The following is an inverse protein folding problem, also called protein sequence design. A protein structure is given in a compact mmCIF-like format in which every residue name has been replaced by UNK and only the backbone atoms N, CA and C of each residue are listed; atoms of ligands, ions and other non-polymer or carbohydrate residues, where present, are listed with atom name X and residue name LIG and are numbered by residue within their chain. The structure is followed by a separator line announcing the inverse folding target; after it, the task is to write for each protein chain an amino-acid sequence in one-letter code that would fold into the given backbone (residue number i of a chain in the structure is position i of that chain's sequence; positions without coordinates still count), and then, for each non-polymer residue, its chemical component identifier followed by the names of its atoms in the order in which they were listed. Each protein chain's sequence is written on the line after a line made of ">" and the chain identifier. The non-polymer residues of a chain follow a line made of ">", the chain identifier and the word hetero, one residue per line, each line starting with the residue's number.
data_IF_311214174326
#
_entry.id   IF_311214174326
#
_cell.length_a   1.000
_cell.length_b   1.000
_cell.length_c   1.000
_cell.angle_alpha   90.00
_cell.angle_beta   90.00
_cell.angle_gamma   90.00
#
_symmetry.space_group_name_H-M   'P 1'
#
loop_
_entity.id
_entity.type
_entity.pdbx_description
1 polymer ?
#
# COMPACT_ATOMS: atom_id res chain seq x y z
N UNK A 1 -11.30 13.04 29.56
CA UNK A 1 -10.87 14.66 29.35
C UNK A 1 -10.78 14.47 27.82
N UNK A 2 -11.60 14.90 27.33
CA UNK A 2 -11.89 15.14 25.64
C UNK A 2 -10.52 16.05 25.19
N UNK A 3 -9.99 16.07 24.18
CA UNK A 3 -8.80 16.51 23.70
C UNK A 3 -9.11 17.81 22.11
N UNK A 4 -8.96 18.72 22.49
CA UNK A 4 -9.75 19.94 21.63
C UNK A 4 -8.99 19.65 20.47
N UNK A 5 -9.37 19.46 19.16
CA UNK A 5 -8.72 19.53 17.89
C UNK A 5 -8.94 21.39 17.27
N UNK A 6 -8.64 22.37 17.23
CA UNK A 6 -8.62 23.57 16.97
C UNK A 6 -6.99 23.74 16.86
N UNK A 7 -6.93 24.44 15.60
CA UNK A 7 -6.26 25.82 15.15
C UNK A 7 -4.77 24.91 14.73
N UNK A 8 -4.33 24.89 13.49
CA UNK A 8 -3.15 24.77 12.77
C UNK A 8 -3.27 25.75 11.55
N UNK A 9 -2.34 26.78 11.83
CA UNK A 9 -2.78 28.16 11.13
C UNK A 9 -2.16 27.76 9.28
N UNK A 10 -3.27 27.88 8.74
CA UNK A 10 -2.66 28.44 6.81
C UNK A 10 -1.86 29.35 6.31
N UNK A 11 -0.72 29.09 5.90
CA UNK A 11 -0.10 30.11 5.63
C UNK A 11 -0.54 31.15 4.31
N UNK A 12 -0.62 32.46 4.68
CA UNK A 12 -1.43 33.56 3.66
C UNK A 12 -0.25 33.93 2.68
N UNK A 13 -0.44 33.44 1.63
CA UNK A 13 0.35 33.97 -0.02
C UNK A 13 -0.65 34.29 -0.68
N UNK A 14 -0.94 35.65 -1.18
CA UNK A 14 -1.64 36.12 -2.00
C UNK A 14 -2.45 37.76 -1.60
N UNK A 15 -1.60 39.05 -1.66
CA UNK A 15 -2.28 40.24 -1.70
C UNK A 15 -0.95 40.78 -1.42
N UNK A 16 -0.50 41.33 -2.85
CA UNK A 16 0.04 42.35 -3.01
C UNK A 16 0.05 43.02 -4.86
N UNK A 17 -0.38 42.94 -4.97
CA UNK A 17 -0.60 43.62 -6.46
C UNK A 17 -1.29 44.83 -6.99
N UNK A 18 -1.26 46.05 -6.36
CA UNK A 18 -1.97 47.06 -6.91
C UNK A 18 -1.76 48.00 -5.50
N UNK A 19 -0.29 48.75 -6.05
CA UNK A 19 -0.12 50.23 -5.72
C UNK A 19 1.01 51.01 -6.60
N UNK A 20 0.95 51.68 -7.41
CA UNK A 20 1.73 52.42 -7.85
C UNK A 20 1.10 54.07 -8.45
N UNK A 21 1.57 54.56 -8.20
CA UNK A 21 1.18 56.17 -8.17
C UNK A 21 0.97 57.12 -10.13
N UNK A 22 0.03 57.49 -9.73
CA UNK A 22 -0.76 58.59 -10.78
C UNK A 22 0.71 60.12 -10.68
N UNK A 23 1.85 60.10 -11.76
CA UNK A 23 2.73 61.02 -12.14
C UNK A 23 1.59 62.35 -13.06
N UNK A 24 1.36 63.49 -12.78
CA UNK A 24 0.92 64.35 -13.67
C UNK A 24 1.90 65.07 -14.59
N UNK A 25 1.55 65.01 -16.02
CA UNK A 25 1.94 65.81 -16.86
C UNK A 25 1.85 65.99 -18.28
N UNK A 26 1.20 67.53 -18.45
CA UNK A 26 0.97 68.38 -19.59
C UNK A 26 0.14 67.72 -20.89
N UNK A 27 -0.60 68.34 -21.64
CA UNK A 27 -1.58 68.58 -22.33
C UNK A 27 -0.85 68.24 -23.94
N UNK A 28 -1.72 68.19 -24.73
CA UNK A 28 -1.64 67.46 -26.11
C UNK A 28 -2.39 67.00 -27.26
N UNK A 29 -3.31 67.95 -27.85
CA UNK A 29 -3.85 67.60 -28.66
C UNK A 29 -5.02 66.36 -29.26
N UNK A 30 -6.56 67.02 -29.36
CA UNK A 30 -7.25 66.39 -29.89
C UNK A 30 -7.29 65.79 -31.24
N UNK A 31 -7.82 64.27 -31.53
CA UNK A 31 -7.65 63.44 -32.47
C UNK A 31 -8.74 62.87 -32.35
N UNK A 32 -9.95 62.72 -32.69
CA UNK A 32 -11.15 62.44 -32.70
C UNK A 32 -10.82 60.41 -33.19
N UNK A 33 -10.47 59.50 -32.60
CA UNK A 33 -11.18 58.37 -33.39
C UNK A 33 -11.98 57.72 -32.82
N UNK A 34 -12.84 57.15 -33.88
CA UNK A 34 -14.10 56.54 -33.60
C UNK A 34 -13.76 54.85 -33.36
N UNK A 35 -13.57 54.58 -32.51
CA UNK A 35 -13.80 53.18 -31.72
C UNK A 35 -15.39 52.23 -32.50
N UNK A 36 -15.20 51.77 -33.14
CA UNK A 36 -16.26 50.74 -34.00
C UNK A 36 -16.24 49.53 -33.13
N UNK A 37 -17.72 49.65 -31.99
CA UNK A 37 -17.49 48.36 -30.93
C UNK A 37 -18.21 47.05 -32.19
N UNK A 38 -17.41 46.49 -32.57
CA UNK A 38 -17.57 45.33 -32.60
C UNK A 38 -18.16 44.00 -31.45
N UNK A 39 -19.15 43.83 -31.16
CA UNK A 39 -20.03 42.82 -30.65
C UNK A 39 -18.67 41.53 -30.10
N UNK A 40 -18.33 41.84 -28.94
CA UNK A 40 -17.89 40.85 -28.12
C UNK A 40 -18.50 39.52 -28.85
N UNK A 41 -17.87 38.50 -29.16
CA UNK A 41 -18.15 37.13 -29.48
C UNK A 41 -18.52 36.58 -28.16
N UNK A 42 -19.35 36.01 -27.61
CA UNK A 42 -19.71 35.29 -26.54
C UNK A 42 -19.16 33.88 -26.30
N UNK A 43 -17.38 33.96 -26.25
CA UNK A 43 -17.12 32.70 -26.45
C UNK A 43 -18.04 31.69 -24.78
N UNK A 44 -18.53 31.32 -25.69
CA UNK A 44 -19.29 29.93 -24.71
C UNK A 44 -18.08 28.89 -24.26
N UNK A 45 -17.83 29.58 -22.88
CA UNK A 45 -17.03 28.03 -22.31
C UNK A 45 -17.88 27.05 -22.12
N UNK A 46 -17.44 26.25 -23.10
CA UNK A 46 -17.73 24.70 -22.98
C UNK A 46 -17.54 24.17 -21.03
N UNK A 47 -17.36 24.77 -20.53
CA UNK A 47 -17.34 23.63 -18.89
C UNK A 47 -17.77 22.49 -19.91
N UNK A 48 -16.96 21.87 -20.46
CA UNK A 48 -17.03 20.46 -19.93
C UNK A 48 -17.12 20.23 -19.16
N UNK A 49 -18.74 19.38 -18.76
CA UNK A 49 -18.62 18.72 -17.35
C UNK A 49 -16.91 17.66 -17.14
N UNK A 50 -15.74 17.72 -16.95
CA UNK A 50 -14.99 17.06 -16.17
C UNK A 50 -16.17 15.72 -15.68
N UNK A 51 -16.41 14.57 -16.21
CA UNK A 51 -16.72 13.82 -16.08
C UNK A 51 -15.55 13.44 -14.72
N UNK A 52 -15.52 13.58 -13.48
CA UNK A 52 -15.04 13.04 -12.91
C UNK A 52 -14.75 11.33 -12.54
N UNK A 53 -13.80 11.24 -13.34
CA UNK A 53 -13.77 9.83 -12.94
C UNK A 53 -13.64 8.73 -11.96
N UNK A 54 -14.40 8.36 -11.29
CA UNK A 54 -15.02 7.72 -10.10
C UNK A 54 -13.93 6.90 -9.97
N UNK A 55 -13.22 6.74 -9.23
CA UNK A 55 -12.10 5.60 -8.53
C UNK A 55 -12.75 4.56 -7.78
N UNK A 56 -12.52 3.61 -8.19
CA UNK A 56 -12.80 1.89 -7.63
C UNK A 56 -11.96 1.52 -6.65
N UNK A 57 -12.60 0.89 -5.46
CA UNK A 57 -11.74 0.52 -4.45
C UNK A 57 -12.56 -0.72 -4.69
N UNK A 58 -11.64 -2.14 -4.70
CA UNK A 58 -11.83 -3.18 -4.36
C UNK A 58 -11.77 -3.47 -2.63
N UNK A 59 -12.52 -3.51 -1.68
CA UNK A 59 -12.09 -3.44 -0.45
C UNK A 59 -12.28 -4.88 0.38
N UNK A 60 -11.14 -5.48 0.79
CA UNK A 60 -10.80 -6.60 1.69
C UNK A 60 -10.98 -6.74 3.04
N UNK A 61 -10.23 -7.40 3.83
CA UNK A 61 -9.82 -7.33 5.52
C UNK A 61 -9.04 -6.12 5.71
N UNK A 62 -8.89 -5.82 6.47
CA UNK A 62 -8.36 -5.31 7.74
C UNK A 62 -8.26 -3.24 7.41
N UNK A 63 -7.14 -2.85 7.87
CA UNK A 63 -7.40 -1.35 7.90
C UNK A 63 -6.99 -0.81 6.86
N UNK A 64 -6.08 -1.62 5.82
CA UNK A 64 -5.96 -1.13 4.51
C UNK A 64 -6.82 -0.31 3.59
N UNK A 65 -7.72 -0.85 3.43
CA UNK A 65 -9.43 -0.26 2.54
C UNK A 65 -9.61 0.87 2.90
N UNK A 66 -9.68 1.18 4.86
CA UNK A 66 -9.73 2.43 4.96
C UNK A 66 -8.98 3.25 4.76
N UNK A 67 -7.58 3.19 5.27
CA UNK A 67 -6.72 3.79 4.96
C UNK A 67 -6.55 4.46 3.77
N UNK A 68 -6.62 3.67 2.65
CA UNK A 68 -6.51 3.79 0.99
C UNK A 68 -7.77 4.86 0.68
N UNK A 69 -9.11 4.81 1.10
CA UNK A 69 -9.89 5.54 0.94
C UNK A 69 -10.18 6.93 1.80
N UNK A 70 -9.73 7.01 2.90
CA UNK A 70 -9.30 8.40 3.61
C UNK A 70 -8.21 9.00 2.71
N UNK A 71 -7.23 8.53 2.65
CA UNK A 71 -6.16 9.30 1.53
C UNK A 71 -6.76 9.36 0.46
N UNK A 72 -7.24 9.09 -0.75
CA UNK A 72 -7.59 9.09 -2.03
C UNK A 72 -9.23 10.37 -1.23
N UNK A 73 -9.94 10.00 -0.57
CA UNK A 73 -10.42 11.38 -0.37
C UNK A 73 -9.65 12.15 -0.33
N UNK A 74 -9.28 12.61 0.81
CA UNK A 74 -7.93 14.11 0.87
C UNK A 74 -7.35 14.70 -0.28
N UNK A 75 -7.31 13.25 -1.30
CA UNK A 75 -6.76 13.98 -2.50
C UNK A 75 -8.31 14.75 -3.23
N UNK A 76 -8.99 14.59 -3.13
CA UNK A 76 -10.20 15.04 -3.98
C UNK A 76 -10.63 13.81 -4.90
N UNK A 77 -10.48 12.70 -4.81
CA UNK A 77 -11.17 11.57 -5.60
C UNK A 77 -13.00 10.78 -4.73
N UNK A 78 -13.58 10.92 -5.82
CA UNK A 78 -14.96 9.66 -5.59
C UNK A 78 -14.76 8.48 -5.76
N UNK A 79 -14.50 7.99 -4.46
CA UNK A 79 -14.36 6.75 -4.54
C UNK A 79 -15.40 5.89 -4.67
N UNK A 80 -15.96 5.02 -5.11
CA UNK A 80 -16.93 3.79 -5.64
C UNK A 80 -16.44 2.60 -4.33
N UNK A 81 -17.03 1.90 -3.58
CA UNK A 81 -16.45 1.17 -2.70
C UNK A 81 -17.51 -0.47 -3.12
N UNK A 82 -16.40 -1.34 -3.78
CA UNK A 82 -16.94 -2.68 -4.26
C UNK A 82 -16.31 -3.46 -2.52
N UNK A 83 -17.25 -3.51 -1.93
CA UNK A 83 -16.96 -4.45 -0.09
C UNK A 83 -17.12 -5.80 -0.13
N UNK A 84 -16.25 -6.90 -0.24
CA UNK A 84 -16.61 -7.92 -0.23
C UNK A 84 -17.11 -8.54 1.00
N UNK A 85 -18.53 -8.78 1.10
CA UNK A 85 -19.31 -9.14 2.40
C UNK A 85 -18.66 -10.22 3.89
N UNK A 86 -17.92 -10.70 3.10
CA UNK A 86 -17.19 -11.70 4.34
C UNK A 86 -16.05 -10.99 4.44
N UNK A 87 -14.94 -10.37 4.53
CA UNK A 87 -13.92 -9.66 4.71
C UNK A 87 -13.83 -8.40 5.16
N UNK A 88 -14.72 -7.31 4.17
CA UNK A 88 -14.84 -6.18 4.42
C UNK A 88 -15.00 -5.50 5.68
N UNK A 89 -14.50 -4.64 6.72
CA UNK A 89 -15.25 -3.77 7.79
C UNK A 89 -16.49 -3.42 7.79
N UNK A 90 -17.30 -3.31 8.42
CA UNK A 90 -18.80 -2.49 7.90
C UNK A 90 -18.11 -1.11 8.23
N UNK A 91 -17.41 -0.91 8.40
CA UNK A 91 -17.08 0.78 9.07
C UNK A 91 -17.25 1.80 7.64
N UNK A 92 -16.31 0.91 6.74
CA UNK A 92 -16.10 1.55 5.12
C UNK A 92 -17.49 2.12 5.23
N UNK A 93 -18.68 1.96 5.07
CA UNK A 93 -20.01 2.90 5.07
C UNK A 93 -19.64 4.30 5.36
N UNK A 94 -19.17 4.50 6.88
CA UNK A 94 -18.63 5.70 7.69
C UNK A 94 -17.42 6.10 7.13
N UNK A 95 -16.70 6.06 6.21
CA UNK A 95 -15.51 6.65 5.61
C UNK A 95 -15.58 7.48 4.32
N UNK A 96 -16.92 8.18 4.33
CA UNK A 96 -17.55 9.03 3.43
C UNK A 96 -17.29 8.93 1.84
N UNK A 97 -17.28 7.13 1.78
CA UNK A 97 -17.16 6.75 0.02
C UNK A 97 -18.06 7.15 -0.66
N UNK A 98 -18.29 8.01 -1.90
CA UNK A 98 -18.90 8.34 -3.10
C UNK A 98 -20.71 7.28 -3.33
N UNK A 99 -20.16 6.05 -3.13
CA UNK A 99 -20.85 4.51 -3.38
C UNK A 99 -20.29 3.78 -2.39
N UNK A 100 -21.17 2.82 -1.40
CA UNK A 100 -20.82 1.47 -1.18
C UNK A 100 -21.60 0.30 -1.53
N UNK A 101 -20.95 -0.38 -2.67
CA UNK A 101 -21.63 -1.95 -2.92
C UNK A 101 -20.89 -3.44 -2.20
N UNK A 102 -21.79 -3.70 -1.48
CA UNK A 102 -22.00 -5.18 -1.09
C UNK A 102 -21.76 -6.30 -2.38
N UNK A 103 -20.64 -6.80 -2.17
CA UNK A 103 -20.95 -7.98 -2.99
C UNK A 103 -20.59 -9.79 -2.52
N UNK A 104 -20.52 -11.10 -2.81
CA UNK A 104 -19.40 -12.05 -2.47
C UNK A 104 -18.33 -12.26 -2.88
N UNK A 105 -17.67 -12.73 -2.47
CA UNK A 105 -16.56 -13.20 -3.43
C UNK A 105 -16.53 -14.29 -4.40
N UNK A 106 -16.22 -13.91 -5.96
CA UNK A 106 -16.65 -14.34 -6.74
C UNK A 106 -17.97 -13.88 -7.92
N UNK A 107 -18.73 -12.41 -7.23
CA UNK A 107 -19.19 -11.78 -8.13
C UNK A 107 -18.39 -11.16 -9.17
N UNK A 108 -17.67 -11.45 -9.96
CA UNK A 108 -16.83 -10.81 -10.83
C UNK A 108 -17.96 -9.80 -12.22
N UNK A 109 -18.72 -10.48 -12.27
CA UNK A 109 -19.70 -9.93 -12.95
C UNK A 109 -20.42 -8.50 -12.75
N UNK A 110 -21.01 -8.53 -11.26
CA UNK A 110 -21.48 -8.05 -10.47
C UNK A 110 -20.79 -6.60 -10.48
N UNK A 111 -19.42 -6.66 -10.24
CA UNK A 111 -18.34 -5.74 -9.82
C UNK A 111 -17.82 -5.01 -10.81
N UNK A 112 -18.05 -5.80 -11.96
CA UNK A 112 -17.22 -5.00 -13.23
C UNK A 112 -18.79 -4.14 -13.81
N UNK A 113 -20.34 -4.29 -13.69
CA UNK A 113 -21.20 -4.45 -13.98
C UNK A 113 -21.18 -2.99 -12.66
N UNK A 114 -21.55 -3.20 -11.87
CA UNK A 114 -21.46 -2.31 -10.78
C UNK A 114 -20.43 -0.67 -11.45
N UNK A 115 -19.18 -0.98 -11.53
CA UNK A 115 -18.27 0.04 -11.58
C UNK A 115 -18.33 0.83 -12.67
N UNK A 116 -18.94 -0.26 -14.06
CA UNK A 116 -19.10 0.60 -15.31
C UNK A 116 -20.82 1.53 -14.96
N UNK A 117 -21.24 1.07 -14.19
CA UNK A 117 -22.74 2.12 -13.92
C UNK A 117 -22.05 3.59 -13.44
N UNK A 118 -21.20 3.28 -12.11
CA UNK A 118 -20.74 4.35 -11.37
C UNK A 118 -19.96 4.57 -11.91
N UNK A 119 -19.33 4.84 -13.89
CA UNK A 119 -18.31 5.42 -13.97
C UNK A 119 -16.96 5.51 -13.53
N UNK A 120 -17.07 4.46 -13.03
CA UNK A 120 -15.50 4.35 -12.71
C UNK A 120 -14.23 3.80 -14.26
N UNK A 121 -12.90 3.76 -13.87
CA UNK A 121 -12.14 3.68 -15.41
C UNK A 121 -10.93 3.41 -14.45
N UNK A 122 -10.50 3.58 -13.25
CA UNK A 122 -9.64 3.20 -12.62
C UNK A 122 -10.14 2.46 -11.25
N UNK A 123 -9.05 1.77 -10.60
CA UNK A 123 -9.36 1.19 -9.53
C UNK A 123 -8.23 0.59 -8.64
N UNK A 124 -8.14 0.07 -7.18
CA UNK A 124 -7.23 -0.20 -6.98
C UNK A 124 -7.99 -1.32 -5.67
N UNK A 125 -7.10 -2.47 -5.82
CA UNK A 125 -7.25 -3.34 -4.62
C UNK A 125 -6.78 -2.85 -3.17
N UNK A 126 -7.69 -3.09 -1.97
CA UNK A 126 -6.49 -2.96 -0.90
C UNK A 126 -7.37 -4.00 -0.02
N UNK A 127 -6.67 -4.79 1.37
CA UNK A 127 -6.88 -5.52 2.30
C UNK A 127 -6.50 -7.04 1.70
N UNK A 128 -6.94 -7.87 2.69
CA UNK A 128 -6.54 -9.56 2.70
C UNK A 128 -7.80 -9.96 2.10
N UNK A 129 -7.68 -11.04 1.04
CA UNK A 129 -9.01 -12.34 1.21
C UNK A 129 -8.19 -13.35 2.17
N UNK A 130 -9.02 -14.21 3.07
CA UNK A 130 -8.59 -15.13 3.77
C UNK A 130 -8.63 -16.35 2.72
N UNK A 131 -7.56 -17.21 2.51
CA UNK A 131 -7.31 -18.00 1.74
C UNK A 131 -8.15 -19.38 2.05
N UNK A 132 -8.69 -19.74 2.79
CA UNK A 132 -10.02 -20.47 3.21
C UNK A 132 -11.23 -20.10 2.31
N UNK A 133 -11.35 -18.52 2.05
CA UNK A 133 -12.90 -18.51 1.47
C UNK A 133 -12.27 -18.27 0.41
N UNK A 134 -11.27 -18.27 -0.24
CA UNK A 134 -11.33 -18.37 -1.49
C UNK A 134 -11.45 -19.68 -2.33
N UNK A 135 -11.16 -21.08 -1.40
CA UNK A 135 -11.01 -22.03 -2.25
C UNK A 135 -12.45 -22.59 -1.33
N UNK A 136 -13.28 -22.48 -0.60
CA UNK A 136 -13.88 -23.13 0.09
C UNK A 136 -15.39 -23.02 -0.08
N UNK A 137 -15.59 -20.74 -0.16
CA UNK A 137 -16.85 -20.50 0.05
C UNK A 137 -17.72 -19.87 -1.36
N UNK A 138 -16.46 -19.99 -2.46
CA UNK A 138 -17.17 -19.13 -3.28
C UNK A 138 -18.18 -19.54 -4.41
N UNK A 139 -18.89 -18.92 -4.21
CA UNK A 139 -19.84 -19.09 -5.37
C UNK A 139 -19.56 -18.08 -7.15
N UNK A 140 -19.07 -18.82 -7.56
CA UNK A 140 -18.95 -17.86 -8.91
C UNK A 140 -19.84 -17.69 -9.43
N UNK A 141 -19.92 -16.08 -9.87
CA UNK A 141 -20.99 -16.18 -11.24
C UNK A 141 -20.31 -16.59 -12.50
N UNK A 142 -20.44 -16.40 -13.44
CA UNK A 142 -20.53 -17.09 -14.71
C UNK A 142 -19.20 -16.73 -15.34
N UNK A 143 -18.86 -15.07 -14.97
CA UNK A 143 -17.45 -14.60 -15.60
C UNK A 143 -16.65 -15.03 -15.12
N UNK A 144 -16.69 -15.14 -13.33
CA UNK A 144 -15.46 -15.82 -12.21
C UNK A 144 -15.60 -17.14 -12.84
N UNK A 145 -16.24 -17.47 -12.90
CA UNK A 145 -16.26 -19.32 -13.39
C UNK A 145 -15.59 -19.79 -14.73
N UNK A 146 -15.88 -18.82 -15.72
CA UNK A 146 -15.12 -18.79 -16.75
C UNK A 146 -13.76 -18.71 -17.07
N UNK A 147 -13.13 -17.16 -15.76
CA UNK A 147 -12.09 -17.33 -15.24
C UNK A 147 -10.95 -18.31 -14.95
N UNK A 148 -11.65 -18.76 -13.84
CA UNK A 148 -11.27 -20.35 -13.24
C UNK A 148 -10.92 -21.36 -13.49
N UNK A 149 -11.84 -21.55 -15.02
CA UNK A 149 -11.34 -22.94 -16.20
C UNK A 149 -10.23 -22.39 -16.90
N UNK A 150 -10.17 -21.40 -16.97
CA UNK A 150 -9.19 -20.86 -17.97
C UNK A 150 -7.70 -20.66 -17.31
N UNK A 151 -7.41 -20.73 -16.05
CA UNK A 151 -6.48 -20.95 -15.54
C UNK A 151 -5.71 -22.33 -15.10
N UNK A 152 -4.63 -22.15 -15.51
CA UNK A 152 -3.83 -22.81 -15.64
C UNK A 152 -3.13 -23.11 -14.13
N UNK A 153 -2.87 -22.60 -13.62
CA UNK A 153 -2.32 -22.57 -12.27
C UNK A 153 -3.44 -21.58 -11.12
N UNK A 154 -3.19 -22.69 -10.07
CA UNK A 154 -4.47 -21.80 -9.24
C UNK A 154 -3.96 -21.99 -7.82
N UNK A 155 -2.83 -20.82 -7.94
CA UNK A 155 -2.38 -20.20 -6.77
C UNK A 155 -3.32 -18.49 -6.46
N UNK A 156 -2.98 -17.77 -6.13
CA UNK A 156 -4.03 -16.55 -5.62
C UNK A 156 -3.30 -15.54 -6.52
N UNK A 157 -2.23 -15.38 -6.52
CA UNK A 157 -1.07 -14.25 -7.65
C UNK A 157 -1.63 -14.36 -9.29
N UNK A 158 -2.15 -15.71 -9.56
CA UNK A 158 -2.36 -16.32 -11.07
C UNK A 158 -4.05 -15.30 -11.27
N UNK A 159 -4.91 -15.87 -10.01
CA UNK A 159 -5.94 -15.49 -9.91
C UNK A 159 -6.53 -14.42 -9.95
N UNK A 160 -5.79 -13.40 -8.67
CA UNK A 160 -5.86 -11.91 -8.88
C UNK A 160 -5.57 -11.11 -9.91
N UNK A 161 -3.85 -11.57 -11.04
CA UNK A 161 -3.72 -11.05 -12.20
C UNK A 161 -4.86 -11.00 -13.00
N UNK A 162 -5.30 -12.71 -13.34
CA UNK A 162 -6.17 -13.02 -14.52
C UNK A 162 -7.87 -12.13 -14.32
N UNK A 163 -8.10 -11.91 -12.95
CA UNK A 163 -8.86 -10.87 -12.89
C UNK A 163 -8.88 -9.38 -13.05
N UNK A 164 -7.69 -9.19 -12.86
CA UNK A 164 -7.09 -7.36 -13.12
C UNK A 164 -6.96 -7.54 -14.52
N UNK A 165 -6.38 -8.60 -15.37
CA UNK A 165 -6.64 -8.48 -16.82
C UNK A 165 -8.22 -8.76 -17.36
N UNK A 166 -9.12 -9.40 -16.66
CA UNK A 166 -10.44 -9.04 -17.18
C UNK A 166 -10.90 -7.65 -16.71
N UNK A 167 -10.61 -7.19 -15.96
CA UNK A 167 -11.02 -5.70 -15.33
C UNK A 167 -10.34 -4.61 -16.49
N UNK A 168 -9.31 -4.85 -17.14
CA UNK A 168 -8.89 -3.54 -17.63
C UNK A 168 -9.33 -4.29 -19.62
N UNK A 169 -9.55 -5.17 -20.09
CA UNK A 169 -10.35 -5.32 -21.32
C UNK A 169 -11.95 -5.29 -21.05
N UNK A 170 -12.57 -4.88 -19.96
CA UNK A 170 -13.42 -3.97 -19.34
C UNK A 170 -13.49 -2.49 -19.75
N UNK A 171 -12.26 -1.86 -20.01
CA UNK A 171 -12.12 -0.37 -19.62
C UNK A 171 -11.46 -0.05 -17.79
N UNK A 172 -11.51 -0.78 -17.09
CA UNK A 172 -11.32 -0.62 -15.75
C UNK A 172 -9.70 -1.29 -15.48
N UNK A 173 -9.16 0.18 -15.42
CA UNK A 173 -7.60 -0.17 -15.08
C UNK A 173 -6.97 -0.58 -13.49
N UNK A 174 -6.43 -1.54 -13.24
CA UNK A 174 -6.14 -1.31 -11.85
C UNK A 174 -4.96 -0.79 -11.81
N UNK A 175 -4.71 0.14 -10.89
CA UNK A 175 -3.57 0.80 -10.43
C UNK A 175 -2.91 0.10 -8.99
N UNK A 176 -1.28 0.43 -8.98
CA UNK A 176 -0.89 0.13 -7.74
C UNK A 176 -1.40 0.70 -6.48
N UNK A 177 -1.90 -0.02 -5.68
CA UNK A 177 -2.74 -0.03 -4.69
C UNK A 177 -2.12 0.89 -3.66
N UNK A 178 -0.78 1.38 -3.16
CA UNK A 178 0.15 2.60 -2.62
C UNK A 178 0.04 3.26 -2.73
N UNK A 179 -0.91 3.75 -3.92
CA UNK A 179 -0.57 5.16 -4.99
C UNK A 179 -0.77 5.88 -4.27
N UNK A 180 -2.05 6.13 -3.41
CA UNK A 180 -2.38 6.98 -2.00
C UNK A 180 -1.60 6.86 -0.99
N UNK A 181 -0.92 6.18 -0.88
CA UNK A 181 -0.27 5.85 0.25
C UNK A 181 1.22 5.97 0.62
N UNK A 182 1.64 6.84 -0.35
CA UNK A 182 2.99 6.88 -0.64
C UNK A 182 4.19 7.09 1.11
N UNK A 183 3.45 8.10 1.70
CA UNK A 183 3.93 8.10 2.72
C UNK A 183 3.89 7.32 3.55
N UNK A 184 3.09 6.44 3.55
CA UNK A 184 3.30 5.44 4.58
C UNK A 184 4.43 4.13 4.25
N UNK A 185 4.92 4.05 3.18
CA UNK A 185 5.77 3.10 2.66
C UNK A 185 7.19 3.61 3.15
N UNK A 186 7.36 2.19 3.90
CA UNK A 186 8.86 2.52 4.23
C UNK A 186 10.38 3.05 3.64
N UNK A 187 10.86 4.00 4.42
CA UNK A 187 12.11 4.68 3.66
C UNK A 187 12.89 3.80 3.49
N UNK A 188 14.40 4.53 3.06
CA UNK A 188 15.04 4.21 2.80
C UNK A 188 15.79 4.71 4.41
N UNK A 189 17.01 3.22 5.12
CA UNK A 189 17.50 3.97 6.05
C UNK A 189 17.22 3.22 7.46
N UNK A 190 17.86 3.62 8.68
CA UNK A 190 17.28 3.44 9.68
C UNK A 190 16.12 3.84 9.99
N UNK A 191 14.74 3.33 10.55
CA UNK A 191 13.45 4.14 10.47
C UNK A 191 13.33 4.21 12.40
N UNK A 192 13.38 3.65 13.17
CA UNK A 192 13.81 4.05 14.57
C UNK A 192 15.02 4.48 15.50
N UNK A 193 15.21 4.77 16.32
CA UNK A 193 16.14 5.87 17.58
C UNK A 193 17.71 5.18 17.35
N UNK A 194 17.26 3.15 17.23
CA UNK A 194 18.27 2.64 17.53
C UNK A 194 18.68 1.82 16.11
N UNK A 195 19.91 1.96 15.80
CA UNK A 195 20.40 1.20 14.26
C UNK A 195 20.30 -0.54 14.73
N UNK A 196 20.67 -1.30 13.57
CA UNK A 196 20.92 -2.87 13.79
C UNK A 196 22.14 -2.50 14.33
N UNK A 197 22.75 -3.48 15.24
CA UNK A 197 23.91 -3.78 15.67
C UNK A 197 24.37 -4.95 14.37
N UNK A 198 26.36 -4.74 14.73
CA UNK A 198 26.71 -5.75 13.23
C UNK A 198 26.69 -7.15 13.22
N UNK A 199 26.25 -7.62 14.28
CA UNK A 199 25.63 -9.10 14.40
C UNK A 199 24.18 -9.16 13.73
N UNK A 200 23.10 -8.21 13.91
CA UNK A 200 22.06 -7.91 13.76
C UNK A 200 22.14 -7.54 11.69
N UNK A 201 23.34 -7.20 11.34
CA UNK A 201 23.74 -6.89 10.12
C UNK A 201 24.08 -7.80 9.59
N UNK A 202 24.78 -9.00 9.93
CA UNK A 202 24.94 -10.27 9.34
C UNK A 202 24.09 -10.81 8.98
N UNK A 203 23.08 -10.91 10.35
CA UNK A 203 21.86 -11.45 10.04
C UNK A 203 20.62 -11.06 8.45
N UNK A 204 20.72 -9.66 8.59
CA UNK A 204 20.14 -9.35 7.56
C UNK A 204 20.99 -9.75 6.26
N UNK A 205 21.97 -9.47 6.09
CA UNK A 205 22.48 -10.18 4.93
C UNK A 205 22.33 -11.54 4.55
N UNK A 206 22.44 -12.27 5.54
CA UNK A 206 22.10 -14.07 5.45
C UNK A 206 20.25 -14.21 4.98
N UNK A 207 19.43 -13.00 5.91
CA UNK A 207 18.52 -13.48 5.93
C UNK A 207 17.95 -12.74 4.65
N UNK A 208 18.26 -11.80 3.83
CA UNK A 208 17.69 -11.83 2.82
C UNK A 208 18.20 -12.37 1.78
N UNK A 209 18.99 -13.49 1.39
CA UNK A 209 19.81 -13.96 0.47
C UNK A 209 18.44 -15.18 0.35
N UNK A 210 18.46 -15.76 1.80
CA UNK A 210 17.31 -16.68 2.31
C UNK A 210 15.72 -16.58 1.86
N UNK A 211 15.36 -15.19 2.07
CA UNK A 211 14.10 -14.73 1.65
C UNK A 211 13.73 -14.81 0.46
N UNK A 212 14.69 -14.15 -0.31
CA UNK A 212 14.72 -13.69 -1.86
C UNK A 212 14.49 -15.47 -2.45
N UNK A 213 15.65 -16.23 -2.27
CA UNK A 213 14.91 -17.36 -2.78
C UNK A 213 13.99 -18.43 -2.44
N UNK A 214 13.44 -18.02 -1.63
CA UNK A 214 11.61 -18.47 -0.84
C UNK A 214 11.10 -17.74 -1.47
N UNK A 215 11.05 -16.41 -1.79
CA UNK A 215 9.96 -15.39 -2.80
C UNK A 215 10.13 -15.77 -4.11
N UNK A 216 11.17 -16.38 -4.58
CA UNK A 216 10.72 -17.39 -6.33
C UNK A 216 10.19 -18.43 -6.10
N UNK A 217 10.20 -19.25 -5.46
CA UNK A 217 9.48 -19.91 -5.46
C UNK A 217 7.82 -19.86 -5.02
N UNK A 218 7.49 -18.77 -4.75
CA UNK A 218 6.26 -17.55 -4.08
C UNK A 218 5.95 -18.99 -2.86
N UNK A 219 6.85 -19.23 -2.15
CA UNK A 219 6.65 -19.83 -0.22
C UNK A 219 6.64 -18.69 0.36
N UNK A 220 6.99 -17.81 0.58
CA UNK A 220 7.13 -17.08 1.60
C UNK A 220 7.77 -15.73 1.54
N UNK A 221 8.03 -14.76 2.50
CA UNK A 221 8.21 -13.28 1.75
C UNK A 221 9.45 -13.15 3.17
N UNK A 222 9.11 -13.54 4.36
CA UNK A 222 9.71 -13.69 5.42
C UNK A 222 10.49 -14.86 6.35
N UNK A 223 11.91 -14.07 6.53
CA UNK A 223 12.53 -15.11 7.15
C UNK A 223 13.24 -14.56 8.82
N UNK A 224 13.23 -15.41 9.88
CA UNK A 224 13.49 -15.33 10.80
C UNK A 224 15.08 -15.70 11.37
N UNK A 225 15.85 -14.90 11.87
CA UNK A 225 17.18 -15.28 11.81
C UNK A 225 17.94 -15.27 13.14
N UNK A 226 18.58 -15.90 13.63
CA UNK A 226 19.70 -15.96 14.80
C UNK A 226 21.23 -16.28 14.31
N UNK A 227 22.25 -15.12 14.62
CA UNK A 227 23.30 -15.87 14.43
C UNK A 227 23.80 -16.69 12.95
N UNK A 228 23.17 -15.91 12.01
CA UNK A 228 23.20 -16.12 10.59
C UNK A 228 22.95 -17.66 10.24
N UNK A 229 22.22 -18.06 10.98
CA UNK A 229 21.14 -19.40 11.03
C UNK A 229 19.46 -18.93 10.76
N UNK A 230 18.76 -20.00 9.82
CA UNK A 230 17.55 -19.41 9.93
C UNK A 230 17.01 -20.25 10.83
N UNK A 231 15.91 -19.76 11.70
CA UNK A 231 15.21 -20.39 12.43
C UNK A 231 13.93 -20.83 11.97
N UNK A 232 13.07 -19.61 11.33
CA UNK A 232 11.97 -20.07 10.74
C UNK A 232 11.85 -19.38 9.73
N UNK A 233 10.89 -19.76 8.54
CA UNK A 233 10.81 -19.26 7.45
C UNK A 233 9.13 -19.21 6.80
N UNK A 234 8.69 -18.21 6.42
CA UNK A 234 7.12 -17.91 6.28
C UNK A 234 6.80 -18.91 5.10
N UNK A 235 5.50 -19.59 5.53
CA UNK A 235 4.99 -20.54 4.38
C UNK A 235 3.55 -19.80 4.25
N UNK A 236 2.69 -20.43 4.49
CA UNK A 236 0.92 -20.24 4.32
C UNK A 236 0.16 -19.65 5.90
N UNK A 237 1.58 -19.98 6.82
CA UNK A 237 0.56 -19.15 8.02
C UNK A 237 0.87 -17.56 8.03
N UNK A 238 1.59 -17.08 7.34
CA UNK A 238 1.95 -15.53 7.27
C UNK A 238 2.74 -15.33 8.43
N UNK A 239 3.61 -13.78 8.17
CA UNK A 239 4.09 -13.43 8.99
C UNK A 239 4.16 -13.41 10.51
N UNK A 240 3.41 -12.98 10.70
CA UNK A 240 3.08 -12.98 12.55
C UNK A 240 3.42 -14.30 12.96
N UNK A 241 3.20 -15.23 12.61
CA UNK A 241 2.60 -16.40 13.02
C UNK A 241 3.91 -17.40 12.66
N UNK A 242 4.92 -17.12 11.70
CA UNK A 242 6.25 -17.58 11.66
C UNK A 242 7.09 -17.13 12.63
N UNK A 243 7.28 -15.49 12.87
CA UNK A 243 7.76 -15.01 14.02
C UNK A 243 7.40 -15.35 15.40
N UNK A 244 6.23 -15.61 15.54
CA UNK A 244 5.93 -16.53 17.14
C UNK A 244 6.19 -17.94 17.45
N UNK A 245 6.59 -18.72 15.73
CA UNK A 245 7.10 -19.68 15.95
C UNK A 245 8.78 -19.78 16.34
N UNK A 246 9.33 -18.97 16.04
CA UNK A 246 10.40 -18.70 16.10
C UNK A 246 10.78 -18.37 17.17
N UNK A 247 10.06 -17.53 17.80
CA UNK A 247 9.97 -16.96 19.17
C UNK A 247 9.97 -18.68 20.20
N UNK A 248 9.31 -19.49 19.77
CA UNK A 248 8.73 -20.94 20.63
C UNK A 248 9.93 -21.99 20.32
N UNK A 249 10.65 -22.04 19.26
CA UNK A 249 11.56 -22.87 19.16
C UNK A 249 12.85 -21.96 19.99
N UNK A 250 13.51 -20.68 19.83
CA UNK A 250 14.56 -19.97 20.71
C UNK A 250 14.27 -20.15 22.11
N UNK A 251 12.79 -20.28 22.63
CA UNK A 251 12.77 -20.96 23.92
C UNK A 251 12.95 -21.77 24.23
N UNK A 252 12.39 -23.18 23.25
CA UNK A 252 12.52 -24.52 23.69
C UNK A 252 14.00 -24.96 23.83
N UNK A 253 15.18 -23.64 23.46
CA UNK A 253 16.83 -23.97 22.89
C UNK A 253 17.32 -23.55 24.16
N UNK A 254 16.52 -22.73 24.86
CA UNK A 254 17.03 -22.07 26.39
C UNK A 254 17.95 -22.52 27.02
N UNK A 255 18.86 -22.68 27.60
CA UNK A 255 19.42 -23.17 28.22
C UNK A 255 20.94 -24.70 27.43
N UNK A 256 20.47 -25.10 26.73
CA UNK A 256 20.96 -26.02 25.52
C UNK A 256 22.04 -25.47 24.41
N UNK A 257 21.24 -24.32 24.19
CA UNK A 257 22.33 -23.40 23.24
C UNK A 257 22.97 -22.27 23.41
N UNK A 258 24.12 -22.01 22.69
CA UNK A 258 25.50 -20.79 22.69
C UNK A 258 24.56 -20.04 21.91
N UNK A 259 23.60 -19.76 20.90
CA UNK A 259 23.10 -19.32 19.95
C UNK A 259 22.72 -18.13 20.96
N UNK A 260 23.26 -16.67 20.10
CA UNK A 260 22.08 -15.75 20.77
C UNK A 260 20.80 -15.70 21.11
N UNK A 261 20.11 -15.16 21.87
CA UNK A 261 18.79 -14.47 21.97
C UNK A 261 18.04 -14.10 21.32
N UNK A 262 18.75 -13.07 20.24
CA UNK A 262 18.11 -12.12 19.64
C UNK A 262 18.13 -12.85 18.52
N UNK A 263 16.78 -12.37 17.83
CA UNK A 263 16.29 -12.76 16.61
C UNK A 263 15.54 -11.35 15.63
N UNK A 264 16.92 -11.40 14.39
CA UNK A 264 16.07 -10.91 13.26
C UNK A 264 15.37 -11.06 12.47
N UNK A 265 14.21 -10.38 11.97
CA UNK A 265 13.50 -10.22 11.20
C UNK A 265 13.51 -9.71 9.85
N UNK A 266 13.39 -10.53 8.50
CA UNK A 266 13.64 -10.10 7.29
C UNK A 266 12.69 -10.26 6.58
N UNK A 267 12.44 -9.18 5.96
CA UNK A 267 10.75 -9.34 5.02
C UNK A 267 11.14 -8.67 4.00
N UNK A 268 11.81 -9.30 2.78
CA UNK A 268 11.37 -8.48 1.52
C UNK A 268 10.35 -8.92 0.53
N UNK A 269 10.13 -7.62 -0.05
CA UNK A 269 9.47 -8.08 -1.91
C UNK A 269 9.75 -9.42 -2.77
N UNK A 270 8.55 -9.81 -3.19
CA UNK A 270 9.24 -10.84 -4.18
C UNK A 270 9.89 -10.21 -5.46
N UNK A 271 10.59 -11.16 -6.40
CA UNK A 271 11.36 -10.61 -7.34
C UNK A 271 10.01 -9.43 -7.97
N UNK A 272 8.67 -10.42 -8.61
CA UNK A 272 7.46 -9.97 -9.87
C UNK A 272 6.44 -9.26 -8.46
N UNK A 273 7.22 -8.63 -7.52
CA UNK A 273 5.73 -8.07 -6.52
C UNK A 273 4.96 -7.33 -7.48
N UNK A 274 3.74 -7.36 -7.69
CA UNK A 274 2.78 -6.75 -8.28
C UNK A 274 1.67 -5.67 -7.23
N UNK A 275 2.30 -4.61 -6.92
CA UNK A 275 2.02 -3.38 -6.32
C UNK A 275 0.52 -3.68 -6.20
N UNK A 276 -0.36 -3.90 -7.14
CA UNK A 276 -1.76 -3.32 -7.79
C UNK A 276 -2.24 -4.36 -6.70
N UNK A 277 -1.68 -5.29 -5.88
CA UNK A 277 -2.94 -6.46 -5.19
C UNK A 277 -1.92 -6.95 -4.16
N UNK A 278 -0.34 -7.22 -4.48
CA UNK A 278 0.14 -7.92 -3.51
C UNK A 278 1.44 -7.23 -2.68
N UNK A 279 1.10 -6.27 -1.88
CA UNK A 279 1.70 -5.45 -0.83
C UNK A 279 2.33 -5.95 0.11
N UNK A 280 3.52 -6.35 0.29
CA UNK A 280 3.82 -6.41 1.72
C UNK A 280 3.13 -5.40 2.87
N UNK A 281 2.75 -5.88 4.10
CA UNK A 281 2.26 -4.88 4.82
C UNK A 281 3.04 -5.75 6.17
N UNK A 282 3.38 -4.32 6.93
CA UNK A 282 3.43 -4.38 8.40
C UNK A 282 2.53 -3.27 9.59
N UNK A 283 2.50 -4.26 10.83
CA UNK A 283 1.52 -3.43 11.43
C UNK A 283 1.78 -3.35 13.04
N UNK A 284 1.39 -2.24 13.98
CA UNK A 284 1.78 -2.15 15.46
C UNK A 284 1.74 -3.98 15.69
N UNK A 285 1.05 -4.75 15.28
CA UNK A 285 0.60 -6.38 15.99
C UNK A 285 1.93 -7.24 15.67
N UNK A 286 2.72 -7.00 14.48
CA UNK A 286 3.98 -7.33 14.22
C UNK A 286 5.37 -7.19 15.13
N UNK A 287 5.11 -5.87 15.41
CA UNK A 287 5.82 -5.31 16.60
C UNK A 287 5.67 -5.82 17.84
N UNK A 288 4.69 -5.92 17.82
CA UNK A 288 4.23 -6.39 19.48
C UNK A 288 4.16 -8.59 19.12
N UNK A 289 4.41 -8.98 18.46
CA UNK A 289 4.49 -10.21 17.70
C UNK A 289 6.30 -10.44 18.25
N UNK A 290 6.93 -9.59 17.76
CA UNK A 290 8.39 -8.98 17.41
C UNK A 290 8.92 -9.65 18.71
N UNK A 291 8.02 -8.45 19.84
CA UNK A 291 8.46 -8.04 21.41
C UNK A 291 8.44 -9.45 21.71
N UNK A 292 7.29 -10.40 22.07
CA UNK A 292 7.12 -11.37 22.41
C UNK A 292 7.96 -12.26 22.23
N UNK A 293 8.16 -12.47 20.84
CA UNK A 293 9.10 -13.61 20.34
C UNK A 293 10.47 -13.55 20.78
N UNK A 294 11.16 -12.18 21.08
CA UNK A 294 12.43 -11.90 21.64
C UNK A 294 13.11 -11.23 20.58
N UNK A 295 12.31 -10.83 19.24
CA UNK A 295 13.00 -10.50 17.84
C UNK A 295 13.15 -8.86 18.17
N UNK A 296 14.27 -8.51 17.91
CA UNK A 296 15.07 -7.03 17.90
C UNK A 296 15.22 -6.12 16.69
N UNK A 297 15.77 -6.99 16.00
CA UNK A 297 15.74 -6.19 14.76
C UNK A 297 14.62 -6.85 13.40
N UNK A 298 14.27 -5.54 12.46
CA UNK A 298 12.85 -6.10 11.43
C UNK A 298 14.12 -5.10 10.24
N UNK A 299 14.41 -6.15 9.09
CA UNK A 299 14.58 -5.65 7.59
C UNK A 299 13.75 -5.38 6.52
N UNK A 300 13.44 -4.49 6.08
CA UNK A 300 12.40 -4.40 5.25
C UNK A 300 13.15 -3.63 3.58
N UNK A 301 12.25 -4.07 2.67
CA UNK A 301 13.25 -3.68 1.16
C UNK A 301 12.21 -1.91 1.38
N UNK A 302 13.08 -1.06 1.13
CA UNK A 302 12.62 0.37 0.86
C UNK A 302 11.72 0.31 -0.45
N UNK A 303 10.52 1.42 -0.45
CA UNK A 303 9.51 1.90 -1.23
C UNK A 303 8.80 0.27 -1.02
N UNK A 304 8.55 -0.65 -0.85
CA UNK A 304 7.98 -2.39 -1.49
C UNK A 304 7.29 -2.75 0.02
N UNK A 305 7.49 -2.38 1.03
CA UNK A 305 6.33 -2.35 2.40
C UNK A 305 6.02 -1.42 3.13
N UNK A 306 4.39 -1.24 3.18
CA UNK A 306 3.73 -0.45 3.75
C UNK A 306 3.59 -0.83 5.32
N UNK A 307 3.51 0.40 5.92
CA UNK A 307 3.34 0.22 7.31
C UNK A 307 2.03 1.00 8.07
N UNK A 308 1.26 0.24 7.86
CA UNK A 308 0.02 0.11 7.69
C UNK A 308 -0.74 1.43 8.95
N UNK A 309 0.11 1.06 10.08
CA UNK A 309 -0.03 2.53 11.39
C UNK A 309 0.95 4.01 11.80
N UNK A 310 1.71 3.64 10.28
CA UNK A 310 2.75 4.72 10.51
C UNK A 310 3.40 5.02 11.28
N UNK A 311 3.69 6.23 11.91
CA UNK A 311 4.63 6.38 13.19
C UNK A 311 4.46 5.66 14.15
N UNK A 312 3.64 5.39 14.58
CA UNK A 312 2.76 4.25 15.84
C UNK A 312 3.70 3.12 15.34
N UNK A 313 4.19 2.66 14.39
CA UNK A 313 4.85 1.64 14.62
C UNK A 313 6.38 1.46 15.19
N UNK A 314 6.63 3.07 14.50
CA UNK A 314 7.58 3.34 14.86
C UNK A 314 8.01 3.53 16.46
N UNK A 315 7.39 4.50 17.21
CA UNK A 315 7.05 4.30 18.40
C UNK A 315 7.13 3.09 19.19
N UNK A 316 6.02 2.10 18.51
CA UNK A 316 6.44 0.87 19.23
C UNK A 316 7.63 -0.13 19.49
N UNK A 317 8.09 0.44 18.06
CA UNK A 317 9.47 -0.43 17.83
C UNK A 317 10.85 0.10 18.88
N UNK A 318 10.71 1.71 18.53
CA UNK A 318 11.61 2.44 19.61
C UNK A 318 11.08 1.82 21.50
N UNK A 319 10.03 1.98 22.16
CA UNK A 319 9.42 1.27 23.04
C UNK A 319 10.05 0.31 23.23
N UNK A 320 10.19 -0.82 22.18
CA UNK A 320 10.11 -2.44 22.76
C UNK A 320 12.11 -2.63 21.85
N UNK A 321 12.71 -1.36 22.04
CA UNK A 321 14.38 -1.25 21.93
C UNK A 321 14.09 -2.09 20.47
N UNK A 322 13.39 -2.37 19.44
CA UNK A 322 13.46 -2.83 18.37
C UNK A 322 14.06 -1.94 16.89
N UNK A 323 15.05 -2.73 16.40
CA UNK A 323 15.57 -1.67 15.08
C UNK A 323 14.85 -2.10 13.95
N UNK A 324 14.37 -1.22 12.91
CA UNK A 324 13.92 -1.28 11.86
C UNK A 324 14.62 -0.54 10.84
N UNK A 325 14.52 -1.34 9.77
CA UNK A 325 15.74 -0.80 8.51
C UNK A 325 14.89 -1.36 7.56
N UNK A 326 15.23 -0.21 6.44
CA UNK A 326 14.76 -0.68 4.92
C UNK A 326 15.85 -0.24 3.87
N UNK A 327 16.32 -1.03 2.70
CA UNK A 327 17.28 -0.69 2.39
C UNK A 327 16.67 -1.10 0.64
N UNK A 328 17.22 -0.38 -0.18
CA UNK A 328 17.13 -0.53 -1.56
C UNK A 328 16.46 -1.63 -1.66
N UNK A 329 15.89 -2.06 -3.02
CA UNK A 329 15.90 -3.35 -3.44
C UNK A 329 16.73 -3.81 -4.47
N UNK A 330 17.78 -4.39 -3.84
CA UNK A 330 19.07 -4.38 -4.47
C UNK A 330 18.66 -5.79 -5.60
N UNK A 331 18.82 -4.83 -6.66
CA UNK A 331 18.31 -5.67 -7.84
C UNK A 331 20.15 -5.99 -8.45
N UNK A 332 20.33 -7.60 -8.49
CA UNK A 332 21.55 -8.44 -8.33
C UNK A 332 21.82 -8.05 -10.50
N UNK A 333 22.91 -6.71 -10.26
CA UNK A 333 23.61 -6.63 -11.51
C UNK A 333 24.59 -8.12 -11.70
N UNK A 334 24.47 -8.62 -12.70
CA UNK A 334 24.63 -9.93 -13.42
C UNK A 334 26.61 -10.00 -12.63
N UNK A 335 26.64 -10.03 -11.47
CA UNK A 335 27.98 -10.91 -11.47
C UNK A 335 28.34 -12.65 -12.03
N UNK A 336 29.00 -12.17 -13.07
CA UNK A 336 29.52 -13.17 -13.62
C UNK A 336 29.82 -14.17 -12.44
N UNK A 337 29.84 -15.65 -12.54
CA UNK A 337 30.36 -16.56 -11.32
C UNK A 337 31.86 -16.32 -11.69
N UNK A 338 32.25 -16.35 -10.50
CA UNK A 338 33.86 -16.09 -9.96
C UNK A 338 34.29 -17.91 -10.47
N UNK A 339 35.33 -18.26 -11.14
CA UNK A 339 35.94 -19.01 -11.50
C UNK A 339 36.75 -19.12 -10.24
N UNK A 340 36.78 -20.12 -9.54
CA UNK A 340 37.19 -20.60 -8.35
C UNK A 340 37.97 -22.16 -9.01
#
# INVERSE_FOLDING_TARGET
>A
MPFDWTVIPIPRCARDFLSAPLGAGSAGSRSTLRVSLTPARRLKLNCRRMSSDKLGLIAGNGKFPLLVLDAARARGEQVVVAAIKEETFPEVEQHGAAAVHWMSLGELGKLIDTFKREGVTRALMAGQVKHKQIFSSIRPDWRMAKLLFSLRVRNTDALIGAVAQVLAEEGITLIDSTAYLEPLLARSGVLTHRAPTPEEQRDISYGRQVARHLAQYDIGQTVVVAESACVAVEAMEGTDATIQRAGEIMASLAGTSTLARSLTVVKVAKPDQDMRFDVPVIGTNTIETMRRAGATCLALDAGKCLLLDGDAILHAADDAGIAIVADPVWVASHQSPVAG
#
